data_IF_574545477526
#
_entry.id   IF_574545477526
#
_cell.length_a   1.000
_cell.length_b   1.000
_cell.length_c   1.000
_cell.angle_alpha   90.00
_cell.angle_beta   90.00
_cell.angle_gamma   90.00
#
_symmetry.space_group_name_H-M   'P 1'
#
loop_
_entity.id
_entity.type
_entity.pdbx_description
1 polymer ?
#
# COMPACT_ATOMS: atom_id res chain seq x y z
N UNK A 1 -27.40 7.54 -37.74
CA UNK A 1 -26.40 6.68 -37.15
C UNK A 1 -25.06 7.15 -37.10
N UNK A 2 -24.97 7.70 -38.81
CA UNK A 2 -22.94 7.76 -38.77
C UNK A 2 -22.24 9.27 -38.63
N UNK A 3 -23.12 10.16 -38.39
CA UNK A 3 -22.88 11.52 -37.71
C UNK A 3 -22.86 11.02 -36.14
N UNK A 4 -23.55 10.29 -35.48
CA UNK A 4 -23.06 9.91 -33.95
C UNK A 4 -22.07 8.85 -33.78
N UNK A 5 -21.94 8.05 -34.86
CA UNK A 5 -20.61 7.46 -35.01
C UNK A 5 -18.85 8.45 -35.12
N UNK A 6 -19.28 8.77 -36.25
CA UNK A 6 -18.17 10.17 -36.36
C UNK A 6 -17.69 11.20 -35.26
N UNK A 7 -19.09 11.66 -34.65
CA UNK A 7 -18.72 12.35 -33.03
C UNK A 7 -18.22 11.41 -32.30
N UNK A 8 -18.32 10.40 -31.76
CA UNK A 8 -18.02 9.46 -30.69
C UNK A 8 -16.49 9.12 -31.38
N UNK A 9 -16.17 8.85 -32.91
CA UNK A 9 -14.86 8.82 -32.65
C UNK A 9 -13.76 9.95 -32.68
N UNK A 10 -14.47 11.36 -33.32
CA UNK A 10 -13.61 12.40 -32.67
C UNK A 10 -13.59 12.72 -30.70
N UNK A 11 -14.61 12.52 -30.57
CA UNK A 11 -14.55 12.47 -28.65
C UNK A 11 -13.39 11.43 -28.57
N UNK A 12 -13.33 10.29 -28.60
CA UNK A 12 -12.16 9.11 -28.62
C UNK A 12 -10.63 9.60 -29.51
N UNK A 13 -10.35 10.44 -30.10
CA UNK A 13 -9.50 10.52 -30.70
C UNK A 13 -8.87 11.88 -29.97
N UNK A 14 -9.74 12.82 -29.29
CA UNK A 14 -8.97 13.86 -28.43
C UNK A 14 -8.67 13.74 -27.16
N UNK A 15 -9.70 12.24 -26.67
CA UNK A 15 -9.72 12.12 -25.50
C UNK A 15 -8.09 11.19 -25.71
N UNK A 16 -8.16 10.28 -26.60
CA UNK A 16 -6.44 9.63 -26.54
C UNK A 16 -5.22 10.44 -27.11
N UNK A 17 -5.68 11.35 -27.73
CA UNK A 17 -4.64 12.54 -27.84
C UNK A 17 -4.56 13.62 -26.67
N UNK A 18 -5.35 13.39 -25.49
CA UNK A 18 -5.06 14.12 -23.84
C UNK A 18 -4.41 13.35 -24.18
N UNK A 19 -4.81 12.15 -23.53
CA UNK A 19 -3.71 11.13 -22.79
C UNK A 19 -2.58 11.00 -23.02
N UNK A 20 -2.17 11.12 -24.36
CA UNK A 20 -1.00 11.09 -24.73
C UNK A 20 0.04 12.23 -24.63
N UNK A 21 -0.48 13.78 -24.58
CA UNK A 21 0.15 14.85 -24.12
C UNK A 21 -0.32 14.62 -22.60
N UNK A 22 -0.64 14.31 -21.51
CA UNK A 22 -0.09 14.23 -20.43
C UNK A 22 0.76 12.82 -20.27
N UNK A 23 0.59 11.63 -20.52
CA UNK A 23 1.57 10.76 -20.83
C UNK A 23 3.31 11.67 -20.80
N UNK A 24 3.05 12.45 -22.20
CA UNK A 24 4.68 12.64 -22.81
C UNK A 24 4.98 13.82 -21.94
N UNK A 25 4.11 14.82 -20.82
CA UNK A 25 4.44 16.07 -19.49
C UNK A 25 4.95 15.50 -18.46
N UNK A 26 4.22 13.70 -18.48
CA UNK A 26 4.34 13.05 -17.30
C UNK A 26 6.11 13.03 -17.39
N UNK A 27 6.15 11.91 -18.76
CA UNK A 27 7.84 11.32 -19.26
C UNK A 27 8.54 12.37 -18.78
N UNK A 28 8.59 13.19 -18.58
CA UNK A 28 9.57 14.68 -19.02
C UNK A 28 10.27 15.60 -17.44
N UNK A 29 8.78 15.26 -16.53
CA UNK A 29 8.63 15.71 -15.72
C UNK A 29 9.23 14.98 -14.49
N UNK A 30 9.18 13.88 -14.69
CA UNK A 30 9.41 12.91 -13.80
C UNK A 30 10.80 12.33 -12.99
N UNK A 31 11.86 12.46 -14.49
CA UNK A 31 13.09 12.72 -13.93
C UNK A 31 13.90 13.63 -12.98
N UNK A 32 13.42 14.17 -13.31
CA UNK A 32 13.29 15.97 -12.65
C UNK A 32 12.57 16.00 -11.13
N UNK A 33 10.92 15.78 -11.14
CA UNK A 33 10.71 15.36 -9.92
C UNK A 33 11.43 14.24 -8.87
N UNK A 34 11.68 13.23 -9.19
CA UNK A 34 12.93 12.22 -8.91
C UNK A 34 13.61 12.58 -8.18
N UNK A 35 14.41 13.20 -9.20
CA UNK A 35 16.32 14.02 -8.91
C UNK A 35 15.76 15.08 -7.48
N UNK A 36 14.45 15.87 -7.80
CA UNK A 36 14.09 17.09 -6.20
C UNK A 36 13.65 15.96 -5.19
N UNK A 37 13.03 15.23 -5.17
CA UNK A 37 12.51 14.35 -4.01
C UNK A 37 14.07 13.51 -3.44
N UNK A 38 14.84 12.96 -3.88
CA UNK A 38 16.24 12.95 -3.74
C UNK A 38 16.95 13.64 -3.45
N UNK A 39 16.62 14.75 -3.55
CA UNK A 39 17.61 15.59 -3.15
C UNK A 39 17.63 16.25 -1.64
N UNK A 40 16.19 16.26 -1.40
CA UNK A 40 15.19 17.07 -0.47
C UNK A 40 15.74 15.66 0.75
N UNK A 41 15.73 14.66 0.27
CA UNK A 41 15.65 13.51 1.21
C UNK A 41 17.39 13.42 1.73
N UNK A 42 18.42 13.95 0.85
CA UNK A 42 19.89 13.80 1.18
C UNK A 42 20.23 11.96 1.00
N UNK A 43 19.23 11.99 0.00
CA UNK A 43 19.78 10.60 -1.06
C UNK A 43 21.15 10.68 -1.34
N UNK A 44 21.75 9.60 -1.08
CA UNK A 44 23.30 8.77 -2.28
C UNK A 44 22.90 8.39 -3.04
N UNK A 45 23.77 9.12 -3.59
CA UNK A 45 23.80 8.58 -5.29
C UNK A 45 23.58 6.97 -5.85
N UNK A 46 23.92 6.46 -4.90
CA UNK A 46 24.16 4.63 -5.01
C UNK A 46 22.80 4.29 -4.25
N UNK A 47 22.06 5.06 -3.35
CA UNK A 47 21.13 4.47 -2.77
C UNK A 47 19.73 3.77 -3.47
N UNK A 48 19.57 2.69 -3.12
CA UNK A 48 18.13 2.00 -3.19
C UNK A 48 17.26 3.21 -2.35
N UNK A 49 16.50 3.32 -2.75
CA UNK A 49 15.14 4.18 -1.63
C UNK A 49 14.06 3.44 -1.57
N UNK A 50 13.55 2.53 -0.38
CA UNK A 50 12.66 1.69 -0.45
C UNK A 50 11.85 2.36 0.53
N UNK A 51 10.32 2.67 0.34
CA UNK A 51 9.46 3.47 1.06
C UNK A 51 8.34 2.08 1.71
N UNK A 52 7.90 2.27 2.63
CA UNK A 52 6.58 1.69 3.11
C UNK A 52 5.50 2.33 3.31
N UNK A 53 4.32 1.88 2.52
CA UNK A 53 3.21 2.39 3.38
C UNK A 53 2.50 1.57 4.93
N UNK A 54 2.52 2.51 5.69
CA UNK A 54 2.31 1.89 6.91
C UNK A 54 1.86 3.44 7.49
N UNK A 55 0.68 3.61 7.61
CA UNK A 55 0.40 4.77 8.42
C UNK A 55 0.25 5.20 9.79
N UNK A 56 -0.39 4.13 9.85
CA UNK A 56 0.17 3.60 11.42
C UNK A 56 0.71 2.95 12.28
N UNK A 57 2.09 2.88 11.89
CA UNK A 57 3.45 2.44 12.16
C UNK A 57 3.69 2.42 13.95
N UNK A 58 3.26 2.95 14.45
CA UNK A 58 3.63 3.15 16.21
C UNK A 58 2.41 2.99 16.90
N UNK A 59 0.95 2.52 16.37
CA UNK A 59 0.06 1.97 17.40
C UNK A 59 0.23 0.98 17.89
N UNK A 60 0.98 -0.22 17.92
CA UNK A 60 1.36 -1.31 18.59
C UNK A 60 0.70 -2.55 18.05
N UNK A 61 0.14 -2.55 16.82
CA UNK A 61 -0.23 -4.01 16.19
C UNK A 61 0.52 -4.70 15.78
N UNK A 62 -0.09 -6.03 14.94
CA UNK A 62 0.38 -7.43 14.72
C UNK A 62 0.76 -6.94 13.39
N UNK A 63 0.49 -5.74 12.59
CA UNK A 63 1.18 -5.39 11.23
C UNK A 63 2.36 -4.84 11.36
N UNK A 64 2.59 -4.21 12.32
CA UNK A 64 3.65 -3.07 13.11
C UNK A 64 4.86 -4.43 12.99
N UNK A 65 4.51 -5.25 13.55
CA UNK A 65 5.81 -6.14 13.50
C UNK A 65 6.15 -6.55 12.22
N UNK A 66 5.46 -7.08 11.47
CA UNK A 66 6.28 -7.21 10.04
C UNK A 66 6.73 -6.27 9.35
N UNK A 67 6.23 -4.98 9.50
CA UNK A 67 7.14 -3.93 8.88
C UNK A 67 8.51 -3.67 9.43
N UNK A 68 8.21 -3.40 11.37
CA UNK A 68 9.69 -3.38 11.56
C UNK A 68 10.63 -4.91 11.31
N UNK A 69 10.46 -5.85 11.35
CA UNK A 69 10.85 -6.82 10.87
C UNK A 69 11.59 -7.18 9.30
N UNK A 70 10.78 -6.30 8.42
CA UNK A 70 11.65 -5.41 7.22
C UNK A 70 12.44 -5.07 7.19
N UNK A 71 11.83 -3.60 7.83
CA UNK A 71 13.41 -2.48 8.00
C UNK A 71 14.64 -3.44 8.69
N UNK A 72 14.40 -4.27 9.71
CA UNK A 72 15.53 -4.49 10.77
C UNK A 72 16.10 -5.18 9.46
N UNK A 73 15.80 -6.67 8.60
CA UNK A 73 16.23 -7.21 7.19
C UNK A 73 16.88 -6.54 6.77
N UNK A 74 16.00 -5.19 6.30
CA UNK A 74 17.13 -4.36 5.35
C UNK A 74 18.27 -3.81 5.66
N UNK A 75 18.30 -3.72 7.17
CA UNK A 75 19.50 -2.88 7.64
C UNK A 75 20.50 -4.02 7.57
N UNK A 76 20.18 -5.24 8.03
CA UNK A 76 20.87 -6.25 8.05
C UNK A 76 22.06 -6.60 6.17
N UNK A 77 20.97 -6.46 5.49
CA UNK A 77 21.20 -6.23 4.22
C UNK A 77 22.21 -5.27 3.80
N UNK A 78 22.12 -3.88 4.28
CA UNK A 78 22.73 -2.73 4.51
C UNK A 78 24.32 -3.37 4.64
N UNK A 79 24.32 -3.30 5.84
CA UNK A 79 25.55 -3.36 6.55
C UNK A 79 26.26 -4.99 6.20
N UNK A 80 25.42 -6.14 5.77
CA UNK A 80 26.39 -7.45 5.67
C UNK A 80 26.66 -7.45 4.42
N UNK A 81 25.74 -7.01 2.96
CA UNK A 81 26.20 -7.03 1.75
C UNK A 81 26.18 -5.79 1.01
N UNK A 82 26.71 -5.03 2.17
CA UNK A 82 27.25 -3.31 1.43
C UNK A 82 25.98 -2.92 0.48
N UNK A 83 25.02 -3.20 0.84
CA UNK A 83 23.75 -2.84 -0.12
C UNK A 83 23.18 -1.22 -0.05
N UNK A 84 23.84 -0.17 -0.55
CA UNK A 84 23.59 1.35 -0.18
C UNK A 84 21.84 1.40 -0.25
N UNK A 85 21.30 1.91 1.20
CA UNK A 85 19.89 1.37 1.49
C UNK A 85 19.48 2.55 2.08
N UNK A 86 18.27 3.61 1.66
CA UNK A 86 17.63 4.41 2.48
C UNK A 86 15.98 4.13 2.34
N UNK A 87 15.83 3.91 3.65
CA UNK A 87 14.43 3.68 3.59
C UNK A 87 13.80 4.94 4.61
N UNK A 88 12.09 4.81 4.26
CA UNK A 88 11.23 5.86 4.27
C UNK A 88 9.77 5.06 4.33
N UNK A 89 9.75 5.73 5.38
CA UNK A 89 8.13 5.46 6.05
C UNK A 89 7.26 6.52 5.23
N UNK A 90 6.07 6.13 5.28
CA UNK A 90 5.22 6.91 5.25
C UNK A 90 4.07 6.93 6.22
N UNK A 91 3.76 7.56 7.12
CA UNK A 91 3.14 7.85 8.91
C UNK A 91 2.43 8.62 8.91
N UNK A 92 1.32 8.73 9.49
CA UNK A 92 0.45 9.96 10.15
C UNK A 92 1.66 10.30 11.42
N UNK A 93 1.45 11.70 11.02
CA UNK A 93 1.81 12.86 11.62
C UNK A 93 1.24 12.61 13.31
N UNK A 94 2.17 12.72 14.07
CA UNK A 94 1.65 12.53 15.84
C UNK A 94 2.47 12.68 16.62
N UNK A 95 1.84 12.86 18.03
CA UNK A 95 3.19 13.31 19.08
C UNK A 95 4.20 12.79 18.92
N UNK A 96 4.65 11.41 18.33
CA UNK A 96 6.37 10.51 18.61
C UNK A 96 6.99 11.38 17.58
N UNK A 97 8.10 11.35 18.18
CA UNK A 97 9.47 11.52 16.91
C UNK A 97 9.60 10.66 16.70
N UNK A 98 10.26 10.59 15.57
CA UNK A 98 11.03 9.31 14.89
C UNK A 98 11.52 8.15 15.33
N UNK A 99 12.69 8.97 16.60
CA UNK A 99 13.54 8.20 17.65
C UNK A 99 12.22 7.56 18.71
N UNK A 100 11.21 8.32 19.07
CA UNK A 100 10.71 7.12 19.99
C UNK A 100 9.76 6.28 19.10
N UNK A 101 9.75 6.36 17.96
CA UNK A 101 8.66 5.16 16.84
C UNK A 101 9.49 4.19 16.97
N UNK A 102 11.08 4.58 16.50
CA UNK A 102 11.69 3.38 16.48
C UNK A 102 12.16 2.80 18.16
N UNK A 103 12.47 3.28 18.62
CA UNK A 103 12.52 2.96 19.96
C UNK A 103 10.94 1.85 20.73
N UNK A 104 9.48 2.44 19.92
CA UNK A 104 8.89 1.81 20.15
C UNK A 104 8.76 0.43 19.74
N UNK A 105 9.34 0.40 18.58
CA UNK A 105 9.59 -1.23 17.71
C UNK A 105 10.62 -2.19 18.19
N UNK A 106 11.66 -1.92 19.35
CA UNK A 106 12.36 -2.65 19.86
C UNK A 106 11.14 -2.80 21.31
N UNK A 107 10.91 -1.81 22.14
CA UNK A 107 10.15 -2.29 22.96
C UNK A 107 8.85 -3.10 23.11
N UNK A 108 8.47 -3.08 22.32
CA UNK A 108 7.29 -3.77 22.22
C UNK A 108 7.22 -5.51 21.09
N UNK A 109 8.22 -4.84 20.43
CA UNK A 109 8.24 -6.52 19.61
C UNK A 109 10.01 -6.81 19.31
N UNK A 110 10.66 -6.96 20.25
CA UNK A 110 12.16 -7.03 20.19
C UNK A 110 12.91 -6.96 19.14
N UNK A 111 12.74 -5.70 18.23
CA UNK A 111 13.22 -5.60 16.87
C UNK A 111 14.24 -4.50 17.00
N UNK A 112 15.40 -4.31 17.07
CA UNK A 112 16.58 -3.37 16.75
C UNK A 112 16.73 -3.07 15.54
N UNK A 113 16.07 -1.83 15.30
CA UNK A 113 16.53 -0.95 13.79
C UNK A 113 17.29 -0.30 13.95
N UNK A 114 18.39 -0.38 15.35
CA UNK A 114 19.08 1.01 15.39
C UNK A 114 20.11 1.21 14.04
N UNK A 115 20.11 2.58 14.19
CA UNK A 115 21.22 3.01 12.98
C UNK A 115 22.15 3.39 13.60
N UNK A 116 22.28 2.94 14.56
CA UNK A 116 23.71 3.29 15.12
C UNK A 116 25.00 2.03 14.79
N UNK A 117 25.49 1.85 14.19
CA UNK A 117 26.92 1.19 14.06
C UNK A 117 27.50 0.62 15.00
N UNK A 118 27.41 -0.20 15.65
CA UNK A 118 28.27 -1.04 16.19
C UNK A 118 29.90 -1.08 16.05
N UNK A 119 30.83 -0.03 16.71
CA UNK A 119 32.03 -0.28 16.86
C UNK A 119 32.63 -0.77 15.32
N UNK A 120 32.20 -1.56 14.26
CA UNK A 120 33.32 -1.82 13.10
C UNK A 120 31.90 -1.47 11.68
N UNK A 121 32.75 -0.59 11.82
CA UNK A 121 32.92 0.12 10.08
C UNK A 121 31.93 0.11 9.17
N UNK A 122 30.58 -0.57 9.16
CA UNK A 122 29.95 -0.38 8.37
C UNK A 122 28.80 0.69 8.57
N UNK A 123 28.62 1.86 7.83
CA UNK A 123 27.74 3.19 7.69
C UNK A 123 26.11 2.82 8.25
N UNK A 124 25.44 3.21 8.62
CA UNK A 124 24.35 3.18 9.28
C UNK A 124 23.52 3.33 8.27
N UNK A 125 22.21 2.27 8.05
CA UNK A 125 21.20 2.54 7.07
C UNK A 125 20.37 3.76 7.66
N UNK A 126 20.22 4.62 6.39
CA UNK A 126 19.20 5.94 6.92
C UNK A 126 17.34 5.58 6.71
N UNK A 127 16.86 6.04 7.49
CA UNK A 127 15.66 5.65 8.14
C UNK A 127 14.97 7.27 8.32
N UNK A 128 14.06 7.46 7.31
CA UNK A 128 12.97 8.89 7.23
C UNK A 128 11.87 8.56 7.54
N UNK A 129 10.72 9.63 7.84
CA UNK A 129 9.82 9.14 8.08
C UNK A 129 9.41 10.42 7.43
N UNK A 130 8.05 10.31 6.42
CA UNK A 130 7.50 11.30 5.61
C UNK A 130 5.97 11.19 6.49
N UNK A 131 5.63 12.19 7.57
CA UNK A 131 4.43 12.28 7.95
C UNK A 131 3.36 13.03 7.30
N UNK A 132 2.59 12.17 7.06
CA UNK A 132 1.23 12.57 6.33
C UNK A 132 0.15 13.76 7.56
N UNK A 133 -0.22 14.48 7.32
CA UNK A 133 -1.15 15.26 7.82
C UNK A 133 -3.13 14.82 8.32
N UNK A 134 -3.13 14.77 9.13
CA UNK A 134 -3.87 13.97 9.98
C UNK A 134 -5.39 14.00 9.32
N UNK A 135 -5.76 15.14 8.96
CA UNK A 135 -6.58 15.23 7.98
C UNK A 135 -6.75 14.45 6.53
N UNK A 136 -5.51 14.27 5.94
CA UNK A 136 -5.66 12.85 5.06
C UNK A 136 -5.72 11.57 5.52
N UNK A 137 -5.14 11.73 6.88
CA UNK A 137 -5.02 10.41 7.24
C UNK A 137 -6.88 9.76 7.61
N UNK A 138 -7.72 10.95 8.01
CA UNK A 138 -9.14 10.53 8.45
C UNK A 138 -9.52 10.25 7.02
N UNK A 139 -8.95 10.09 5.77
CA UNK A 139 -9.56 9.60 4.78
C UNK A 139 -9.77 7.84 4.78
N UNK A 140 -8.66 7.68 5.41
CA UNK A 140 -8.50 6.14 5.77
C UNK A 140 -9.60 5.75 7.04
N UNK A 141 -10.04 6.43 7.49
CA UNK A 141 -11.02 6.15 8.61
C UNK A 141 -12.84 5.26 8.28
N UNK A 142 -13.57 4.54 8.77
CA UNK A 142 -14.50 4.09 7.95
C UNK A 142 -15.85 4.69 8.29
N UNK A 143 -15.54 5.88 9.35
CA UNK A 143 -16.49 6.80 9.94
C UNK A 143 -16.70 8.11 8.33
N UNK A 144 -15.34 7.95 7.93
CA UNK A 144 -15.75 9.48 6.96
C UNK A 144 -15.88 9.12 5.87
N UNK A 145 -16.83 8.03 5.43
CA UNK A 145 -17.14 7.42 4.24
C UNK A 145 -18.38 6.65 4.84
N UNK A 146 -19.75 6.75 5.12
CA UNK A 146 -21.10 6.41 5.84
C UNK A 146 -21.75 5.54 4.25
N UNK A 147 -21.61 5.85 3.36
CA UNK A 147 -21.35 4.82 2.17
C UNK A 147 -20.45 4.73 1.53
N UNK A 148 -20.78 3.33 0.56
CA UNK A 148 -19.17 2.53 -0.24
C UNK A 148 -17.99 2.94 0.73
N UNK A 149 -17.80 2.41 2.05
CA UNK A 149 -17.18 2.40 2.55
C UNK A 149 -15.88 2.31 2.05
N UNK A 150 -15.54 0.98 1.38
CA UNK A 150 -14.06 -0.32 0.47
C UNK A 150 -14.19 1.29 -0.49
N UNK A 151 -14.30 1.36 -1.23
CA UNK A 151 -13.78 2.72 -2.07
C UNK A 151 -13.89 3.53 -1.65
N UNK A 152 -14.39 4.19 -0.59
CA UNK A 152 -13.90 5.84 -0.30
C UNK A 152 -12.50 5.28 0.85
N UNK A 153 -12.16 4.35 1.62
CA UNK A 153 -11.19 4.03 1.90
C UNK A 153 -9.92 3.87 0.67
N UNK A 154 -10.45 3.24 0.49
CA UNK A 154 -9.49 2.44 -0.70
C UNK A 154 -8.61 4.19 -1.41
N UNK A 155 -9.82 4.98 -2.15
CA UNK A 155 -9.09 6.35 -2.43
C UNK A 155 -8.77 6.92 -1.62
N UNK A 156 -9.26 7.10 -0.30
CA UNK A 156 -8.34 7.53 1.08
C UNK A 156 -6.99 6.93 1.08
N UNK A 157 -6.61 5.90 0.69
CA UNK A 157 -5.52 5.21 0.57
C UNK A 157 -4.37 5.77 -0.38
N UNK A 158 -4.95 6.23 -1.50
CA UNK A 158 -4.19 6.68 -2.42
C UNK A 158 -4.08 7.87 -2.55
N UNK A 159 -4.62 8.77 -2.13
CA UNK A 159 -4.71 10.30 -1.50
C UNK A 159 -3.11 10.07 -0.62
N UNK A 160 -3.12 9.62 0.39
CA UNK A 160 -2.41 9.74 1.33
C UNK A 160 -0.89 9.06 1.04
N UNK A 161 -0.89 7.72 -0.14
CA UNK A 161 0.08 7.35 -0.99
C UNK A 161 1.23 8.60 -1.96
N UNK A 162 -0.16 9.22 -2.78
CA UNK A 162 0.37 10.36 -3.12
C UNK A 162 0.84 11.51 -2.62
N UNK A 163 0.71 11.66 -1.48
CA UNK A 163 1.29 12.82 -0.79
C UNK A 163 2.61 12.19 -0.23
N UNK A 164 2.93 10.99 -0.02
CA UNK A 164 4.25 10.18 0.45
C UNK A 164 5.06 10.30 -0.43
N UNK A 165 4.49 10.09 -2.16
CA UNK A 165 5.11 10.22 -3.38
C UNK A 165 5.72 11.34 -3.47
N UNK A 166 4.88 12.13 -3.21
CA UNK A 166 5.50 14.14 -3.48
C UNK A 166 6.55 14.49 -2.50
N UNK A 167 6.91 13.63 -1.42
CA UNK A 167 7.89 13.65 -0.48
C UNK A 167 9.30 13.08 -1.32
N UNK A 168 9.20 11.82 -1.56
CA UNK A 168 9.90 11.16 -1.53
C UNK A 168 9.37 9.96 -2.61
N UNK A 169 10.34 9.92 -3.73
CA UNK A 169 10.04 9.09 -5.08
C UNK A 169 10.85 7.71 -4.80
N UNK A 170 10.63 6.59 -4.24
CA UNK A 170 10.84 5.28 -4.08
C UNK A 170 11.32 4.44 -5.44
N UNK A 171 12.09 3.82 -5.09
CA UNK A 171 13.06 2.47 -6.27
C UNK A 171 11.78 1.34 -5.79
N UNK A 172 11.82 1.31 -4.81
CA UNK A 172 11.04 -0.22 -4.38
C UNK A 172 9.78 0.39 -3.50
N UNK A 173 8.60 0.03 -3.46
CA UNK A 173 7.68 0.14 -2.88
C UNK A 173 6.56 -0.67 -2.18
N UNK A 174 6.70 -0.83 -0.98
CA UNK A 174 6.24 -1.55 0.34
C UNK A 174 4.71 -1.34 0.40
N UNK A 175 3.78 -2.03 0.38
CA UNK A 175 2.81 -2.10 0.71
C UNK A 175 2.35 -3.28 1.79
N UNK A 176 1.95 -2.33 3.25
CA UNK A 176 2.22 -3.44 4.32
C UNK A 176 0.68 -3.63 5.47
N UNK A 177 -0.29 -2.57 4.74
CA UNK A 177 -1.24 -2.65 5.39
C UNK A 177 -2.62 -2.89 4.77
N UNK A 178 -1.99 -3.32 3.30
CA UNK A 178 -3.29 -4.40 2.72
C UNK A 178 -4.00 -3.31 1.54
N UNK A 179 -3.77 -1.88 1.62
CA UNK A 179 -4.11 -0.92 0.91
C UNK A 179 -3.64 -1.27 -0.69
N UNK A 180 -3.95 -1.92 -1.36
CA UNK A 180 -3.49 -2.47 -2.67
C UNK A 180 -3.85 -1.50 -4.07
N UNK A 181 -4.96 -0.42 -3.96
CA UNK A 181 -5.17 0.70 -4.62
C UNK A 181 -3.81 1.57 -4.67
N UNK A 182 -2.95 2.08 -3.92
CA UNK A 182 -1.75 2.55 -3.73
C UNK A 182 -0.76 2.01 -4.98
N UNK A 183 -0.65 0.66 -4.99
CA UNK A 183 0.23 0.11 -5.97
C UNK A 183 0.59 0.66 -7.35
N UNK A 184 -0.76 1.31 -7.83
CA UNK A 184 -0.79 1.70 -9.32
C UNK A 184 0.12 2.86 -9.19
N UNK A 185 0.00 3.30 -8.21
CA UNK A 185 0.73 5.14 -8.04
C UNK A 185 1.89 4.73 -7.36
N UNK A 186 2.56 4.23 -6.82
CA UNK A 186 3.73 3.24 -6.82
C UNK A 186 4.36 3.22 -7.82
N UNK A 187 3.72 2.35 -8.94
CA UNK A 187 4.21 2.24 -10.45
C UNK A 187 4.54 3.64 -11.17
N UNK A 188 3.47 4.22 -11.31
CA UNK A 188 3.38 5.75 -11.67
C UNK A 188 4.49 6.37 -11.45
N UNK A 189 5.00 6.38 -9.79
CA UNK A 189 6.19 6.71 -9.16
C UNK A 189 7.73 5.79 -9.72
N UNK A 190 7.14 5.27 -10.77
CA UNK A 190 8.57 3.71 -11.13
C UNK A 190 9.20 3.24 -10.42
N UNK A 191 8.27 2.84 -9.40
CA UNK A 191 8.62 1.62 -8.31
C UNK A 191 8.20 0.39 -8.53
N UNK A 192 9.08 -0.13 -8.31
CA UNK A 192 9.13 -1.76 -8.11
C UNK A 192 7.95 -2.11 -6.85
N UNK A 193 6.92 -2.45 -7.31
CA UNK A 193 5.95 -2.83 -5.87
C UNK A 193 5.84 -4.04 -4.91
N UNK A 194 5.87 -4.12 -4.19
CA UNK A 194 5.65 -5.27 -3.03
C UNK A 194 4.44 -4.96 -2.00
N UNK A 195 3.59 -6.25 -1.85
CA UNK A 195 2.44 -5.84 -1.09
C UNK A 195 2.79 -7.31 -0.24
N UNK A 196 2.49 -7.23 1.71
CA UNK A 196 2.26 -7.60 2.04
C UNK A 196 0.81 -8.12 2.82
N UNK A 197 -0.03 -8.79 2.35
CA UNK A 197 -1.55 -8.74 2.41
C UNK A 197 -1.91 -9.58 3.82
N UNK A 198 -2.63 -9.17 5.04
CA UNK A 198 -2.72 -9.65 5.98
C UNK A 198 -4.33 -9.53 6.14
N UNK A 199 -4.90 -9.07 5.83
CA UNK A 199 -6.39 -9.54 5.18
C UNK A 199 -7.16 -8.83 3.91
N UNK A 200 -7.61 -9.59 3.12
CA UNK A 200 -8.03 -8.44 1.85
C UNK A 200 -8.67 -7.72 1.94
N UNK A 201 -8.75 -6.45 1.38
CA UNK A 201 -10.22 -5.73 1.10
C UNK A 201 -11.26 -5.92 0.88
N UNK A 202 -11.86 -6.79 0.30
CA UNK A 202 -12.52 -7.85 0.04
C UNK A 202 -12.55 -9.50 -0.41
N UNK A 203 -12.97 -10.46 0.20
CA UNK A 203 -12.68 -11.49 0.00
C UNK A 203 -13.87 -12.60 -1.15
N UNK A 204 -13.15 -13.52 -1.23
CA UNK A 204 -14.69 -14.50 -2.50
C UNK A 204 -15.23 -14.79 -1.12
N UNK A 205 -15.07 -14.83 0.02
CA UNK A 205 -16.28 -14.98 0.77
C UNK A 205 -17.33 -13.81 1.19
N UNK A 206 -16.54 -13.11 1.01
CA UNK A 206 -17.92 -11.65 0.65
C UNK A 206 -18.79 -11.81 -0.49
N UNK A 207 -17.70 -12.06 -1.52
CA UNK A 207 -18.67 -12.34 -2.41
C UNK A 207 -19.52 -13.20 -2.60
N UNK A 208 -19.57 -14.68 -2.16
CA UNK A 208 -20.23 -15.44 -1.87
C UNK A 208 -21.87 -15.12 -0.99
N UNK A 209 -21.09 -14.63 0.19
CA UNK A 209 -22.06 -13.99 0.68
C UNK A 209 -23.31 -12.98 0.58
N UNK A 210 -22.73 -12.15 -0.47
CA UNK A 210 -23.37 -11.18 -1.07
C UNK A 210 -24.16 -11.64 -2.13
N UNK A 211 -24.03 -12.55 -3.05
CA UNK A 211 -24.33 -13.25 -3.82
C UNK A 211 -25.47 -14.41 -3.15
N UNK A 212 -25.35 -15.02 -2.07
CA UNK A 212 -26.05 -16.25 -1.43
C UNK A 212 -27.24 -15.51 -0.53
N UNK A 213 -27.02 -14.08 -0.51
CA UNK A 213 -28.29 -13.58 0.39
C UNK A 213 -28.19 -13.95 1.87
N UNK A 214 -26.88 -14.76 2.34
CA UNK A 214 -26.72 -15.17 3.26
C UNK A 214 -26.92 -13.74 4.86
N UNK A 215 -27.87 -13.77 6.08
CA UNK A 215 -27.40 -13.17 6.42
C UNK A 215 -25.79 -12.82 7.27
N UNK A 216 -25.11 -11.40 7.42
CA UNK A 216 -24.15 -11.50 8.50
C UNK A 216 -24.22 -10.77 8.98
N UNK A 217 -22.83 -10.78 10.14
CA UNK A 217 -22.99 -9.53 11.21
C UNK A 217 -22.59 -8.57 10.97
N UNK A 218 -22.47 -8.12 9.90
CA UNK A 218 -22.78 -6.63 9.77
C UNK A 218 -23.48 -6.29 8.98
N UNK A 219 -24.66 -6.59 8.58
CA UNK A 219 -26.23 -6.30 7.62
C UNK A 219 -27.10 -5.42 8.33
N UNK A 220 -27.28 -4.02 7.77
CA UNK A 220 -28.44 -3.54 8.30
C UNK A 220 -29.66 -4.61 7.68
N UNK A 221 -30.45 -4.87 8.33
CA UNK A 221 -31.72 -5.93 8.23
C UNK A 221 -32.22 -5.57 7.10
N UNK A 222 -32.63 -3.71 6.80
CA UNK A 222 -33.50 -2.98 6.09
C UNK A 222 -32.94 -3.27 5.23
N UNK A 223 -31.31 -3.32 4.40
CA UNK A 223 -31.18 -3.83 3.27
C UNK A 223 -31.17 -5.06 2.48
N UNK A 224 -31.02 -6.43 3.85
CA UNK A 224 -31.30 -7.73 3.24
C UNK A 224 -32.81 -7.91 2.67
N UNK A 225 -33.68 -7.06 3.21
CA UNK A 225 -34.79 -7.38 2.97
C UNK A 225 -35.68 -6.48 1.77
N UNK A 226 -34.81 -5.62 1.37
CA UNK A 226 -34.54 -5.34 -0.15
C UNK A 226 -34.24 -6.00 -1.29
N UNK A 227 -34.74 -6.65 -2.18
CA UNK A 227 -34.25 -7.05 -3.37
C UNK A 227 -33.59 -6.12 -4.18
N UNK A 228 -33.72 -4.33 -4.62
CA UNK A 228 -33.13 -3.55 -5.40
C UNK A 228 -31.82 -3.42 -4.32
N UNK A 229 -31.89 -3.27 -2.81
CA UNK A 229 -30.79 -2.77 -2.33
C UNK A 229 -29.81 -3.78 -2.37
N UNK A 230 -30.01 -5.03 -2.42
CA UNK A 230 -29.43 -6.43 -2.33
C UNK A 230 -28.68 -6.50 -3.64
N UNK A 231 -29.32 -6.39 -4.88
CA UNK A 231 -28.79 -6.39 -6.31
C UNK A 231 -27.31 -5.18 -6.24
N UNK A 232 -28.34 -3.99 -6.29
CA UNK A 232 -26.70 -3.16 -6.02
C UNK A 232 -25.59 -3.49 -5.00
N UNK A 233 -25.80 -3.93 -4.06
CA UNK A 233 -24.65 -4.33 -3.32
C UNK A 233 -23.84 -5.77 -3.74
N UNK A 234 -24.76 -6.32 -4.20
CA UNK A 234 -23.82 -7.18 -5.18
C UNK A 234 -23.18 -6.66 -6.59
N UNK A 235 -23.33 -6.00 -7.49
CA UNK A 235 -22.96 -5.32 -8.52
C UNK A 235 -21.74 -4.32 -8.08
N UNK A 236 -22.13 -3.76 -7.11
CA UNK A 236 -20.98 -2.61 -6.20
C UNK A 236 -19.99 -3.49 -5.71
N UNK A 237 -19.72 -4.83 -5.23
CA UNK A 237 -18.94 -5.89 -5.01
C UNK A 237 -17.79 -6.27 -5.85
N UNK A 238 -18.75 -6.96 -6.80
CA UNK A 238 -17.90 -7.93 -8.28
C UNK A 238 -17.52 -6.17 -8.84
N UNK A 239 -17.79 -5.24 -9.07
CA UNK A 239 -17.15 -4.56 -9.82
C UNK A 239 -15.91 -3.85 -8.75
N UNK A 240 -16.28 -3.86 -7.45
CA UNK A 240 -15.05 -3.44 -6.58
C UNK A 240 -14.01 -4.27 -6.52
N UNK A 241 -14.24 -5.49 -6.41
CA UNK A 241 -13.90 -6.72 -6.57
C UNK A 241 -12.84 -6.98 -7.99
N UNK A 242 -13.26 -6.99 -9.32
CA UNK A 242 -12.33 -6.44 -10.27
C UNK A 242 -11.22 -5.29 -9.90
N UNK A 243 -12.00 -4.07 -10.04
CA UNK A 243 -10.78 -3.14 -9.64
C UNK A 243 -10.49 -2.99 -8.75
N UNK A 244 -10.23 -3.88 -7.36
CA UNK A 244 -8.99 -4.14 -6.61
C UNK A 244 -8.14 -5.12 -6.88
N UNK A 245 -8.20 -6.49 -8.27
CA UNK A 245 -7.54 -7.43 -9.12
C UNK A 245 -6.98 -6.76 -9.62
N UNK A 246 -7.23 -5.82 -10.16
CA UNK A 246 -6.48 -4.88 -11.37
C UNK A 246 -5.09 -3.90 -10.51
N UNK A 247 -6.26 -3.33 -9.43
CA UNK A 247 -4.95 -2.84 -8.27
C UNK A 247 -4.00 -3.50 -8.09
N UNK A 248 -4.17 -4.86 -7.27
CA UNK A 248 -3.05 -5.75 -7.19
C UNK A 248 -2.28 -6.29 -7.93
N UNK A 249 -2.80 -6.29 -9.66
CA UNK A 249 -1.66 -6.63 -10.81
C UNK A 249 -0.57 -6.22 -10.93
N UNK A 250 -0.11 -4.74 -10.01
CA UNK A 250 0.75 -3.67 -10.15
C UNK A 250 2.01 -3.95 -9.24
N UNK A 251 1.54 -4.99 -8.26
CA UNK A 251 2.63 -5.63 -7.63
C UNK A 251 3.59 -6.55 -8.41
N UNK A 252 4.72 -6.25 -7.87
CA UNK A 252 5.69 -7.45 -8.87
C UNK A 252 6.05 -8.57 -7.41
N UNK A 253 5.62 -8.47 -6.45
CA UNK A 253 5.80 -9.50 -5.46
C UNK A 253 4.34 -9.76 -4.21
N UNK A 254 4.25 -10.30 -4.11
CA UNK A 254 3.21 -10.58 -2.91
C UNK A 254 3.17 -11.63 -1.95
N UNK A 255 3.31 -11.33 -0.62
CA UNK A 255 3.40 -12.26 0.63
C UNK A 255 2.23 -11.62 1.14
N UNK A 256 1.26 -13.28 1.39
CA UNK A 256 0.22 -13.23 2.15
C UNK A 256 0.28 -13.85 3.78
N UNK A 257 -0.29 -13.59 4.28
CA UNK A 257 0.55 -14.08 6.29
C UNK A 257 -0.71 -15.57 6.47
N UNK A 258 -0.78 -15.93 5.38
CA UNK A 258 -1.83 -17.74 5.64
C UNK A 258 -1.96 -18.29 4.10
N UNK A 259 -2.34 -19.08 4.42
CA UNK A 259 -3.17 -20.27 3.39
C UNK A 259 -3.98 -19.43 3.02
N UNK A 260 -5.08 -19.36 3.93
CA UNK A 260 -6.36 -18.53 3.35
C UNK A 260 -6.83 -17.36 2.59
N UNK A 261 -6.15 -16.39 2.71
CA UNK A 261 -5.46 -15.02 2.50
C UNK A 261 -4.53 -15.22 1.03
N UNK A 262 -3.94 -16.09 1.15
CA UNK A 262 -3.17 -16.36 -0.42
C UNK A 262 -4.16 -16.96 -1.24
N UNK A 263 -5.37 -17.74 -1.23
CA UNK A 263 -6.06 -18.33 -2.16
C UNK A 263 -7.44 -17.07 -2.04
N UNK A 264 -7.81 -16.36 -1.25
CA UNK A 264 -8.28 -15.05 -1.98
C UNK A 264 -7.63 -14.41 -2.07
N UNK A 265 -6.59 -13.85 -2.13
CA UNK A 265 -5.46 -13.10 -3.53
C UNK A 265 -5.27 -13.36 -4.66
N UNK A 266 -4.77 -14.62 -4.70
CA UNK A 266 -4.97 -15.83 -6.23
C UNK A 266 -6.24 -15.32 -7.20
N UNK A 267 -7.10 -15.88 -6.41
CA UNK A 267 -8.45 -15.87 -6.86
C UNK A 267 -9.00 -14.14 -7.59
N UNK A 268 -8.44 -13.38 -6.59
CA UNK A 268 -8.75 -12.00 -6.80
C UNK A 268 -7.69 -11.04 -8.03
N UNK A 269 -6.63 -11.33 -7.81
CA UNK A 269 -5.43 -10.28 -8.09
C UNK A 269 -4.92 -11.23 -9.29
N UNK A 270 -5.21 -12.63 -9.64
CA UNK A 270 -4.58 -13.32 -10.95
C UNK A 270 -3.20 -13.34 -10.74
N UNK A 271 -2.59 -13.12 -10.16
CA UNK A 271 -0.65 -12.54 -10.14
C UNK A 271 -0.35 -13.75 -11.03
N UNK A 272 0.72 -13.92 -11.61
CA UNK A 272 2.01 -15.16 -11.88
C UNK A 272 3.37 -14.08 -11.51
N UNK A 273 4.30 -14.76 -10.47
CA UNK A 273 3.72 -15.73 -9.98
C UNK A 273 2.48 -15.73 -8.97
N UNK A 274 2.00 -16.48 -8.32
CA UNK A 274 1.16 -16.90 -7.34
C UNK A 274 1.37 -16.10 -6.19
N UNK A 275 1.51 -15.61 -4.94
CA UNK A 275 1.59 -14.89 -3.49
C UNK A 275 2.52 -16.10 -2.87
N UNK A 276 3.14 -15.55 -2.42
CA UNK A 276 4.30 -16.61 -1.42
C UNK A 276 3.70 -16.69 0.05
N UNK A 277 3.33 -17.68 0.61
CA UNK A 277 2.62 -17.48 2.26
C UNK A 277 4.16 -17.04 2.94
N UNK A 278 3.78 -15.95 3.74
CA UNK A 278 5.29 -15.96 4.70
C UNK A 278 4.16 -15.59 6.00
N UNK A 279 3.95 -16.10 7.18
CA UNK A 279 3.37 -16.22 8.22
C UNK A 279 4.72 -15.31 9.22
N UNK A 280 3.29 -14.46 9.62
CA UNK A 280 3.92 -13.21 10.84
C UNK A 280 5.04 -13.60 11.81
N UNK A 281 6.30 -12.73 11.75
CA UNK A 281 7.03 -13.28 13.05
C UNK A 281 6.34 -13.57 14.26
N UNK A 282 6.76 -14.12 14.83
CA UNK A 282 6.86 -14.20 16.32
C UNK A 282 7.78 -14.72 17.08
N UNK A 283 7.68 -13.98 18.20
CA UNK A 283 9.32 -14.15 19.07
C UNK A 283 8.50 -15.61 20.09
N UNK A 284 9.21 -16.46 19.53
CA UNK A 284 9.34 -17.98 20.85
C UNK A 284 10.29 -17.88 21.67
N UNK A 285 11.13 -16.49 22.14
CA UNK A 285 12.15 -16.75 22.48
C UNK A 285 11.27 -16.31 24.17
N UNK A 286 10.44 -15.94 24.25
CA UNK A 286 9.69 -15.00 25.28
C UNK A 286 8.47 -16.87 25.98
N UNK A 287 8.81 -17.64 25.46
CA UNK A 287 8.23 -18.57 25.84
C UNK A 287 8.78 -19.81 26.77
N UNK A 288 10.69 -20.07 26.25
CA UNK A 288 11.39 -20.45 26.80
C UNK A 288 11.92 -19.82 28.38
#
# INVERSE_FOLDING_TARGET
CAMASLWMLLVCANAAAALLVCLYLWLIAWPRWKRETRARLKVADDATVVAFFHPFCASGGGGERVLWKMVHTLAQLHREKKRSLHVVIFAQKGPKTPEQILAGAEERFGIDVSTEGGSGGGGSMKIDFVFIETELIDLLHAETWPRFTMIGQSYGSMVVAWRGFQTATPDLYFDTTGAAFTLPLGKLCGARCAAYVHYPTISTDMLAMVYSRRPSYNHDSAIASSKLASLVKCVYYFLFAGLYGVAGAFANVVFVNSSWTRDHIEALWRLSPAPTVLYPPVNVEALA
#
